data_IF_533137093324
#
_entry.id   IF_533137093324
#
_cell.length_a   1.000
_cell.length_b   1.000
_cell.length_c   1.000
_cell.angle_alpha   90.00
_cell.angle_beta   90.00
_cell.angle_gamma   90.00
#
_symmetry.space_group_name_H-M   'P 1'
#
loop_
_entity.id
_entity.type
_entity.pdbx_description
1 polymer ?
#
# COMPACT_ATOMS: atom_id res chain seq x y z
N UNK A 1 20.96 -14.24 27.05
CA UNK A 1 21.52 -13.30 27.86
C UNK A 1 22.56 -12.59 27.36
N UNK A 2 23.89 -13.49 27.17
CA UNK A 2 25.08 -13.14 26.81
C UNK A 2 24.96 -12.45 25.16
N UNK A 3 24.10 -13.46 24.31
CA UNK A 3 23.88 -13.14 23.07
C UNK A 3 23.15 -11.66 22.73
N UNK A 4 22.98 -11.24 24.02
CA UNK A 4 22.06 -10.10 23.85
C UNK A 4 22.63 -8.55 24.12
N UNK A 5 23.98 -8.95 24.20
CA UNK A 5 24.95 -8.23 24.71
C UNK A 5 26.26 -8.27 23.59
N UNK A 6 26.27 -9.17 23.29
CA UNK A 6 27.07 -9.16 21.93
C UNK A 6 26.87 -8.44 20.32
N UNK A 7 25.70 -8.30 20.43
CA UNK A 7 24.95 -7.22 19.25
C UNK A 7 24.94 -6.55 19.31
N UNK A 8 25.66 -5.07 20.70
CA UNK A 8 25.81 -4.03 20.75
C UNK A 8 27.07 -3.72 19.59
N UNK A 9 27.78 -4.35 18.96
CA UNK A 9 29.28 -4.01 17.85
C UNK A 9 28.21 -3.77 16.43
N UNK A 10 27.35 -4.53 15.80
CA UNK A 10 26.92 -3.85 14.58
C UNK A 10 25.80 -2.78 14.72
N UNK A 11 26.15 -1.61 14.95
CA UNK A 11 25.70 -0.51 14.60
C UNK A 11 26.09 -0.64 13.14
N UNK A 12 24.96 -0.89 12.27
CA UNK A 12 25.11 -0.61 10.86
C UNK A 12 23.72 0.23 10.56
N UNK A 13 24.48 1.35 10.37
CA UNK A 13 23.68 2.59 10.10
C UNK A 13 22.18 2.24 9.29
N UNK A 14 21.02 2.78 9.58
CA UNK A 14 19.96 2.97 9.24
C UNK A 14 19.66 4.85 8.77
N UNK A 15 20.82 5.11 7.84
CA UNK A 15 20.58 6.35 7.38
C UNK A 15 21.59 6.12 6.18
N UNK A 16 21.08 6.08 4.85
CA UNK A 16 22.08 5.80 3.29
C UNK A 16 21.57 4.63 2.79
N UNK A 17 21.07 4.71 1.53
CA UNK A 17 21.51 4.44 -0.09
C UNK A 17 22.76 4.82 -0.09
N UNK A 18 23.72 3.94 -0.19
CA UNK A 18 25.18 3.75 -0.25
C UNK A 18 26.24 4.50 -1.17
N UNK A 19 24.52 4.80 -2.57
CA UNK A 19 25.39 5.99 -3.45
C UNK A 19 24.40 7.19 -3.49
N UNK A 20 23.79 7.48 -2.61
CA UNK A 20 23.32 8.75 -2.20
C UNK A 20 22.29 9.17 -3.27
N UNK A 21 21.60 7.80 -4.32
CA UNK A 21 20.22 7.93 -4.84
C UNK A 21 19.24 7.84 -3.91
N UNK A 22 18.61 9.15 -4.10
CA UNK A 22 17.22 9.02 -3.33
C UNK A 22 16.92 8.41 -4.91
N UNK A 23 16.10 7.63 -4.98
CA UNK A 23 15.10 7.32 -5.56
C UNK A 23 14.09 8.54 -5.60
N UNK A 24 14.05 9.62 -6.26
CA UNK A 24 13.12 10.25 -6.47
C UNK A 24 12.12 9.77 -7.01
N UNK A 25 11.09 9.21 -6.47
CA UNK A 25 10.08 8.41 -6.44
C UNK A 25 9.04 9.61 -6.86
N UNK A 26 9.04 10.67 -7.06
CA UNK A 26 8.19 11.16 -8.05
C UNK A 26 8.12 10.25 -9.05
N UNK A 27 6.91 9.52 -9.21
CA UNK A 27 6.07 8.96 -9.98
C UNK A 27 5.22 9.95 -10.50
N UNK A 28 5.97 10.77 -11.28
CA UNK A 28 4.63 11.89 -11.91
C UNK A 28 3.86 11.00 -13.49
N UNK A 29 3.11 10.03 -13.25
CA UNK A 29 2.34 10.38 -14.43
C UNK A 29 1.51 11.82 -14.68
N UNK A 30 1.29 12.29 -13.08
CA UNK A 30 1.03 13.51 -13.37
C UNK A 30 1.76 14.34 -14.27
N UNK A 31 2.91 14.31 -14.32
CA UNK A 31 3.76 15.02 -15.08
C UNK A 31 3.81 14.94 -16.65
N UNK A 32 3.61 13.71 -17.11
CA UNK A 32 2.99 12.96 -18.31
C UNK A 32 2.08 13.71 -18.86
N UNK A 33 0.82 13.36 -17.87
CA UNK A 33 -0.55 13.78 -17.96
C UNK A 33 -0.85 15.11 -18.05
N UNK A 34 -0.45 15.84 -17.21
CA UNK A 34 -0.24 17.54 -17.19
C UNK A 34 0.94 18.02 -18.10
N UNK A 35 1.82 17.31 -18.96
CA UNK A 35 2.28 17.94 -20.16
C UNK A 35 1.65 16.90 -21.35
N UNK A 36 0.98 16.42 -21.10
CA UNK A 36 -0.23 16.08 -22.42
C UNK A 36 -1.37 16.98 -22.11
N UNK A 37 -2.03 17.33 -21.27
CA UNK A 37 -2.74 18.06 -20.64
C UNK A 37 -2.09 20.03 -20.61
N UNK A 38 -0.93 20.31 -20.45
CA UNK A 38 -0.15 21.70 -20.67
C UNK A 38 0.38 21.88 -22.14
N UNK A 39 0.91 20.91 -22.65
CA UNK A 39 0.72 20.61 -24.54
C UNK A 39 -0.31 21.38 -25.15
N UNK A 40 -1.66 20.20 -24.20
CA UNK A 40 -2.80 20.93 -25.07
C UNK A 40 -3.20 22.28 -24.14
N UNK A 41 -3.45 22.96 -23.20
CA UNK A 41 -2.88 24.32 -22.63
C UNK A 41 -1.92 25.00 -22.53
N UNK A 42 -1.01 24.77 -23.45
CA UNK A 42 0.35 25.30 -23.82
C UNK A 42 -0.06 25.78 -25.41
N UNK A 43 -0.49 25.25 -26.26
CA UNK A 43 -1.40 25.68 -27.32
C UNK A 43 -2.93 26.54 -26.13
N UNK A 44 -2.06 27.58 -25.21
CA UNK A 44 -2.77 28.92 -24.73
C UNK A 44 -4.10 28.73 -24.46
N UNK A 45 -4.30 29.04 -23.02
CA UNK A 45 -5.55 29.88 -23.03
C UNK A 45 -5.77 31.24 -23.69
N UNK A 46 -4.34 31.59 -24.23
CA UNK A 46 -4.80 32.21 -25.04
C UNK A 46 -4.92 32.06 -26.72
N UNK A 47 -4.83 30.80 -27.08
CA UNK A 47 -4.82 29.90 -28.14
C UNK A 47 -6.00 29.28 -28.46
N UNK A 48 -6.57 28.67 -26.93
CA UNK A 48 -7.98 27.90 -27.30
C UNK A 48 -8.84 29.09 -26.49
N UNK A 49 -8.84 30.10 -26.32
CA UNK A 49 -9.68 31.48 -26.61
C UNK A 49 -9.58 31.73 -28.35
N UNK A 50 -8.50 32.09 -28.67
CA UNK A 50 -7.95 32.09 -30.16
C UNK A 50 -8.86 30.77 -31.06
N UNK A 51 -8.78 30.00 -30.77
CA UNK A 51 -9.47 28.78 -31.38
C UNK A 51 -10.89 28.39 -31.34
N UNK A 52 -11.45 28.59 -30.28
CA UNK A 52 -12.37 28.75 -30.23
C UNK A 52 -13.45 30.08 -31.36
N UNK A 53 -12.06 30.96 -30.84
CA UNK A 53 -12.46 32.89 -32.05
C UNK A 53 -11.91 32.40 -33.42
N UNK A 54 -11.21 31.90 -33.51
CA UNK A 54 -11.43 31.43 -35.38
C UNK A 54 -12.04 30.32 -35.77
N UNK A 55 -12.28 29.32 -35.02
CA UNK A 55 -13.01 28.47 -35.46
C UNK A 55 -14.85 28.95 -34.97
N UNK A 56 -15.20 29.82 -34.09
CA UNK A 56 -16.04 30.21 -34.05
C UNK A 56 -15.99 31.86 -34.83
N UNK A 57 -15.39 32.57 -35.35
CA UNK A 57 -15.18 32.92 -36.34
C UNK A 57 -15.37 32.59 -37.57
N UNK A 58 -14.58 31.52 -38.27
CA UNK A 58 -15.11 30.34 -39.43
C UNK A 58 -16.22 30.28 -39.36
N UNK A 59 -17.19 29.99 -38.51
CA UNK A 59 -18.59 29.07 -38.30
C UNK A 59 -19.38 30.36 -38.12
N UNK A 60 -19.35 31.39 -37.61
CA UNK A 60 -19.95 32.75 -36.98
C UNK A 60 -19.37 33.89 -38.39
N UNK A 61 -18.92 33.93 -39.15
CA UNK A 61 -18.31 34.00 -40.20
C UNK A 61 -19.20 33.50 -41.15
N UNK A 62 -19.11 32.22 -41.72
CA UNK A 62 -20.45 31.87 -42.32
C UNK A 62 -21.50 31.65 -42.17
N UNK A 63 -21.93 31.29 -40.80
CA UNK A 63 -23.21 31.75 -40.70
C UNK A 63 -23.99 33.28 -40.85
N UNK A 64 -23.07 34.11 -40.25
CA UNK A 64 -23.59 35.79 -40.60
C UNK A 64 -23.08 36.32 -41.92
N UNK A 65 -21.94 35.90 -42.84
CA UNK A 65 -21.90 36.38 -44.38
C UNK A 65 -23.29 35.48 -45.54
N UNK A 66 -23.52 34.16 -44.90
CA UNK A 66 -24.32 33.90 -45.23
C UNK A 66 -25.79 33.97 -44.60
N UNK A 67 -26.20 34.51 -43.87
CA UNK A 67 -27.45 35.43 -43.22
C UNK A 67 -27.95 36.55 -44.28
N UNK A 68 -27.15 36.78 -45.13
CA UNK A 68 -27.76 37.56 -46.20
C UNK A 68 -28.44 36.87 -47.22
N UNK A 69 -29.67 36.40 -46.37
CA UNK A 69 -30.60 35.29 -47.19
C UNK A 69 -31.38 35.79 -47.82
N UNK A 70 -30.90 37.32 -48.65
CA UNK A 70 -31.94 38.03 -49.38
C UNK A 70 -31.89 37.37 -50.77
N UNK A 71 -32.93 37.34 -51.78
CA UNK A 71 -32.94 36.52 -53.00
C UNK A 71 -32.18 36.78 -53.63
N UNK A 72 -31.59 38.28 -54.09
CA UNK A 72 -30.55 38.67 -54.84
C UNK A 72 -29.40 38.19 -54.66
N UNK A 73 -28.89 38.11 -53.34
CA UNK A 73 -27.61 37.76 -53.13
C UNK A 73 -27.58 36.45 -54.03
N UNK A 74 -28.72 35.52 -53.42
CA UNK A 74 -28.57 33.91 -53.63
C UNK A 74 -28.72 33.95 -55.11
N UNK A 75 -29.58 34.36 -56.16
CA UNK A 75 -29.45 34.62 -57.55
C UNK A 75 -28.29 35.46 -58.21
N UNK A 76 -27.57 36.26 -57.49
CA UNK A 76 -25.93 36.85 -57.78
C UNK A 76 -25.17 35.46 -57.59
N UNK A 77 -24.91 35.08 -56.86
CA UNK A 77 -23.78 33.94 -56.65
C UNK A 77 -23.91 32.67 -57.34
N UNK A 78 -25.68 32.44 -57.74
CA UNK A 78 -26.31 31.29 -58.69
C UNK A 78 -25.37 31.74 -60.19
N UNK A 79 -25.58 32.72 -60.39
CA UNK A 79 -25.20 33.46 -61.51
C UNK A 79 -23.66 33.29 -61.79
N UNK A 80 -22.58 34.29 -61.23
CA UNK A 80 -21.45 33.92 -60.73
C UNK A 80 -20.85 32.41 -60.86
N UNK A 81 -21.50 31.07 -60.17
CA UNK A 81 -20.79 30.30 -60.22
C UNK A 81 -21.11 29.63 -61.41
N UNK A 82 -22.14 29.87 -62.39
CA UNK A 82 -22.49 29.33 -63.68
C UNK A 82 -21.16 29.81 -64.24
N UNK A 83 -21.15 31.00 -64.21
CA UNK A 83 -20.06 32.22 -65.31
C UNK A 83 -18.53 31.48 -65.12
N UNK A 84 -18.25 31.70 -63.77
CA UNK A 84 -16.85 31.05 -63.32
C UNK A 84 -16.51 30.31 -62.83
N UNK A 85 -17.37 29.02 -62.60
CA UNK A 85 -17.02 27.99 -62.12
C UNK A 85 -16.59 27.97 -60.21
N UNK A 86 -16.87 29.43 -59.86
CA UNK A 86 -16.52 29.63 -58.37
C UNK A 86 -17.26 30.79 -57.83
N UNK A 87 -17.36 31.22 -56.72
CA UNK A 87 -18.03 32.19 -56.18
C UNK A 87 -17.09 32.65 -55.23
N UNK A 88 -16.66 34.16 -55.15
CA UNK A 88 -15.98 35.51 -54.44
C UNK A 88 -16.80 36.01 -53.35
N UNK A 89 -16.34 35.68 -52.34
CA UNK A 89 -16.69 35.68 -50.57
C UNK A 89 -15.24 37.02 -50.10
N UNK A 90 -15.63 37.99 -49.42
CA UNK A 90 -15.39 38.45 -48.75
C UNK A 90 -14.32 37.93 -47.95
N UNK A 91 -14.20 36.71 -47.59
CA UNK A 91 -13.74 35.61 -46.81
C UNK A 91 -13.24 34.60 -47.51
N UNK A 92 -13.24 34.14 -48.84
CA UNK A 92 -12.45 33.10 -49.46
C UNK A 92 -13.19 32.87 -50.59
N UNK A 93 -13.27 31.39 -51.39
CA UNK A 93 -13.52 31.60 -52.22
C UNK A 93 -14.25 30.22 -52.08
N UNK A 94 -15.36 29.80 -52.73
CA UNK A 94 -16.32 28.68 -53.18
C UNK A 94 -15.85 28.32 -54.37
N UNK A 95 -15.77 26.55 -54.68
CA UNK A 95 -15.89 26.40 -55.71
C UNK A 95 -17.19 24.81 -55.67
N UNK A 96 -18.08 24.35 -56.36
CA UNK A 96 -18.48 23.41 -55.52
C UNK A 96 -20.46 23.10 -55.96
N UNK A 97 -21.28 22.24 -56.07
CA UNK A 97 -22.41 22.15 -56.14
C UNK A 97 -23.01 23.26 -55.53
N UNK A 98 -24.26 24.27 -56.10
CA UNK A 98 -24.99 24.91 -55.40
C UNK A 98 -26.42 24.54 -55.19
N UNK A 99 -27.37 24.73 -54.49
CA UNK A 99 -28.79 24.81 -54.73
C UNK A 99 -29.18 26.46 -54.77
N UNK A 100 -29.90 26.99 -55.61
CA UNK A 100 -29.90 28.30 -55.39
C UNK A 100 -29.42 29.54 -54.77
N UNK A 101 -28.30 29.07 -55.28
CA UNK A 101 -27.20 30.12 -54.14
C UNK A 101 -26.60 30.20 -52.91
N UNK A 102 -27.37 28.11 -52.24
CA UNK A 102 -26.49 27.91 -50.83
C UNK A 102 -25.88 26.99 -51.29
N UNK A 103 -24.22 26.94 -50.56
CA UNK A 103 -23.50 26.01 -50.72
C UNK A 103 -24.03 24.52 -50.50
N UNK A 104 -24.22 23.73 -51.44
CA UNK A 104 -24.62 22.17 -51.07
C UNK A 104 -23.85 21.21 -51.50
N UNK A 105 -24.34 20.32 -51.04
CA UNK A 105 -23.47 18.82 -52.10
C UNK A 105 -22.15 18.83 -51.76
N UNK A 106 -21.14 18.35 -52.70
CA UNK A 106 -19.60 18.65 -52.29
C UNK A 106 -19.31 20.14 -53.18
N UNK A 107 -18.21 20.54 -51.85
CA UNK A 107 -17.69 21.63 -52.46
C UNK A 107 -16.24 21.86 -51.91
N UNK A 108 -15.20 22.64 -52.35
CA UNK A 108 -14.58 23.14 -52.05
C UNK A 108 -14.98 24.73 -51.53
N UNK A 109 -13.85 24.75 -50.18
CA UNK A 109 -13.65 26.66 -49.77
C UNK A 109 -12.22 26.85 -49.13
N UNK A 110 -11.99 28.01 -50.17
CA UNK A 110 -10.06 28.49 -49.61
C UNK A 110 -10.45 29.99 -48.91
N UNK A 111 -9.94 30.05 -47.82
CA UNK A 111 -10.29 30.77 -47.39
C UNK A 111 -8.94 31.99 -47.20
N UNK A 112 -9.68 33.76 -47.13
CA UNK A 112 -8.38 34.38 -46.72
C UNK A 112 -7.47 34.06 -45.97
N UNK A 113 -7.55 33.48 -44.76
CA UNK A 113 -7.11 33.08 -43.54
C UNK A 113 -5.67 31.85 -44.54
N UNK A 114 -5.95 31.16 -45.14
CA UNK A 114 -5.38 30.36 -45.53
C UNK A 114 -5.83 28.62 -45.08
N UNK A 115 -7.10 28.76 -44.58
CA UNK A 115 -7.45 27.38 -44.04
C UNK A 115 -8.12 27.16 -45.47
N UNK A 116 -8.67 25.80 -45.59
CA UNK A 116 -9.26 25.22 -46.94
C UNK A 116 -10.58 24.48 -45.96
N UNK A 117 -11.30 23.86 -46.72
CA UNK A 117 -12.22 22.96 -46.28
C UNK A 117 -12.78 22.47 -47.51
N UNK A 118 -12.93 21.08 -47.97
CA UNK A 118 -13.33 20.28 -49.26
C UNK A 118 -14.00 18.94 -48.35
N UNK A 119 -15.40 18.75 -48.87
CA UNK A 119 -16.34 18.51 -48.21
C UNK A 119 -18.07 18.26 -48.28
N UNK A 120 -18.89 17.71 -47.77
CA UNK A 120 -20.46 18.51 -47.82
C UNK A 120 -20.78 19.41 -46.99
N UNK A 121 -21.51 20.25 -47.94
CA UNK A 121 -22.26 21.38 -47.67
C UNK A 121 -23.82 21.32 -47.49
N UNK A 122 -24.14 21.55 -46.83
CA UNK A 122 -26.05 21.60 -46.45
C UNK A 122 -26.15 23.10 -46.04
N UNK A 123 -26.67 23.66 -46.80
CA UNK A 123 -27.40 24.90 -46.50
C UNK A 123 -26.29 25.94 -45.98
N UNK A 124 -25.42 26.16 -46.84
CA UNK A 124 -24.10 27.01 -46.79
C UNK A 124 -23.19 26.75 -45.50
N UNK A 125 -23.48 25.53 -44.71
CA UNK A 125 -22.99 25.31 -43.30
C UNK A 125 -22.31 23.75 -44.01
N UNK A 126 -20.91 23.50 -43.34
CA UNK A 126 -19.97 22.33 -43.12
C UNK A 126 -20.95 20.88 -42.64
N UNK A 127 -21.15 19.86 -43.23
CA UNK A 127 -22.34 18.99 -42.59
C UNK A 127 -21.68 17.97 -43.70
N UNK A 128 -21.70 16.39 -42.54
CA UNK A 128 -21.38 15.01 -43.81
C UNK A 128 -19.49 14.89 -43.34
N UNK A 129 -19.30 14.12 -44.30
CA UNK A 129 -17.83 14.50 -44.23
C UNK A 129 -17.01 15.25 -45.16
N UNK A 130 -16.07 15.67 -44.38
CA UNK A 130 -15.45 16.48 -45.02
C UNK A 130 -13.31 16.64 -44.55
N UNK A 131 -12.69 16.96 -45.32
CA UNK A 131 -11.36 17.59 -44.99
C UNK A 131 -11.21 19.42 -44.33
N UNK A 132 -10.87 19.74 -43.22
CA UNK A 132 -10.65 20.79 -42.59
C UNK A 132 -8.98 21.37 -42.59
N UNK A 133 -8.09 21.94 -43.35
CA UNK A 133 -6.87 22.40 -43.18
C UNK A 133 -6.87 23.49 -42.31
N UNK A 134 -6.76 23.55 -41.21
CA UNK A 134 -5.83 25.06 -40.72
C UNK A 134 -4.86 24.98 -40.44
N UNK A 135 -3.91 26.47 -40.94
CA UNK A 135 -3.08 26.77 -41.01
C UNK A 135 -2.11 26.97 -39.50
N UNK A 136 -1.33 26.47 -39.20
CA UNK A 136 -0.70 26.59 -37.91
C UNK A 136 -1.69 25.98 -36.88
N UNK A 137 -2.33 25.12 -37.27
CA UNK A 137 -3.30 24.11 -36.17
C UNK A 137 -2.95 22.75 -36.85
N UNK A 138 -3.26 22.20 -37.37
CA UNK A 138 -3.61 21.14 -38.54
C UNK A 138 -4.48 20.62 -39.56
N UNK A 139 -5.11 19.52 -39.39
CA UNK A 139 -6.20 19.07 -40.32
C UNK A 139 -7.03 17.84 -39.62
N UNK A 140 -8.34 18.23 -39.82
CA UNK A 140 -9.12 17.28 -39.34
C UNK A 140 -9.81 16.56 -41.01
N UNK A 141 -10.00 15.38 -40.53
CA UNK A 141 -10.81 14.14 -41.70
C UNK A 141 -12.13 13.62 -40.74
N UNK A 142 -12.95 13.99 -40.64
CA UNK A 142 -14.00 13.43 -40.36
C UNK A 142 -15.98 14.15 -40.80
N UNK A 143 -16.80 13.19 -40.00
CA UNK A 143 -18.08 14.45 -39.97
C UNK A 143 -18.12 15.55 -39.14
N UNK A 144 -19.05 16.34 -40.15
CA UNK A 144 -19.34 17.87 -39.67
C UNK A 144 -20.91 17.89 -39.44
N UNK A 145 -21.44 18.38 -38.22
CA UNK A 145 -22.83 18.83 -38.35
C UNK A 145 -23.20 20.65 -37.84
N UNK A 146 -23.62 21.44 -38.54
CA UNK A 146 -23.92 22.71 -38.56
C UNK A 146 -22.57 23.34 -38.29
N UNK A 147 -21.44 22.68 -39.21
CA UNK A 147 -20.27 23.23 -39.35
C UNK A 147 -19.61 22.81 -38.40
N UNK A 148 -19.67 22.20 -37.14
CA UNK A 148 -19.17 22.05 -35.58
C UNK A 148 -18.30 20.12 -36.30
N UNK A 149 -17.52 20.11 -36.05
CA UNK A 149 -16.68 18.19 -36.19
C UNK A 149 -17.97 17.91 -34.86
N UNK A 150 -18.07 16.53 -35.30
CA UNK A 150 -19.23 15.66 -34.95
C UNK A 150 -18.84 14.31 -35.08
N UNK A 151 -19.70 13.24 -34.73
CA UNK A 151 -19.73 12.15 -35.01
C UNK A 151 -17.99 11.44 -34.85
N UNK A 152 -17.84 10.75 -36.47
CA UNK A 152 -16.30 10.02 -36.01
C UNK A 152 -15.40 10.92 -36.66
N UNK A 153 -13.85 11.46 -36.84
CA UNK A 153 -13.11 12.06 -37.19
C UNK A 153 -11.85 11.90 -36.46
N UNK A 154 -10.91 12.17 -37.52
CA UNK A 154 -9.22 12.54 -37.24
C UNK A 154 -9.10 13.53 -36.94
N UNK A 155 -8.22 14.12 -36.29
CA UNK A 155 -7.49 15.22 -36.12
C UNK A 155 -5.97 15.10 -35.76
N UNK A 156 -5.18 15.61 -36.84
CA UNK A 156 -3.86 15.77 -36.71
C UNK A 156 -3.47 16.70 -36.42
N UNK A 157 -3.08 17.14 -35.74
CA UNK A 157 -2.27 18.82 -35.07
C UNK A 157 -1.08 18.55 -35.77
N UNK A 158 -0.11 20.09 -36.04
CA UNK A 158 0.68 20.43 -36.60
C UNK A 158 2.18 19.87 -35.90
N UNK A 159 1.88 19.64 -34.53
CA UNK A 159 2.80 19.47 -33.65
C UNK A 159 2.86 17.72 -33.67
N UNK A 160 2.71 17.18 -34.48
CA UNK A 160 2.62 15.78 -34.79
C UNK A 160 1.43 14.95 -33.22
N UNK A 161 0.21 15.58 -32.70
CA UNK A 161 -0.55 14.97 -31.97
C UNK A 161 -1.66 14.53 -32.74
N UNK A 162 -2.37 13.18 -32.41
CA UNK A 162 -3.35 12.63 -33.21
C UNK A 162 -4.36 12.31 -32.78
N UNK A 163 -5.52 13.08 -32.78
CA UNK A 163 -6.55 12.22 -31.78
C UNK A 163 -7.92 11.24 -32.93
N UNK A 164 -7.86 10.06 -33.16
CA UNK A 164 -8.92 9.18 -33.85
C UNK A 164 -10.15 8.94 -33.37
N UNK A 165 -11.26 9.73 -33.01
CA UNK A 165 -12.60 9.24 -32.63
C UNK A 165 -13.39 9.89 -32.84
N UNK A 166 -14.63 9.87 -32.08
CA UNK A 166 -15.95 10.78 -31.57
C UNK A 166 -15.72 12.14 -31.05
N UNK A 167 -16.86 12.57 -31.84
CA UNK A 167 -16.85 14.02 -31.78
C UNK A 167 -18.24 14.69 -31.67
N UNK A 168 -18.13 15.92 -30.66
CA UNK A 168 -19.40 16.43 -30.83
C UNK A 168 -19.11 17.85 -30.04
N UNK A 169 -19.51 19.01 -31.07
CA UNK A 169 -19.61 20.08 -30.77
C UNK A 169 -18.35 21.01 -30.90
N UNK A 170 -17.12 20.19 -31.75
CA UNK A 170 -16.16 20.50 -31.68
C UNK A 170 -14.95 19.91 -30.66
N UNK A 171 -15.67 19.21 -30.10
CA UNK A 171 -15.29 18.71 -28.76
C UNK A 171 -14.74 17.21 -28.82
N UNK A 172 -13.13 16.47 -28.91
CA UNK A 172 -13.20 15.23 -28.67
C UNK A 172 -14.50 14.26 -27.17
N UNK A 173 -15.34 13.59 -27.62
CA UNK A 173 -16.45 12.93 -26.63
C UNK A 173 -16.69 11.44 -27.36
N UNK A 174 -16.74 10.78 -26.59
CA UNK A 174 -17.29 9.32 -26.72
C UNK A 174 -15.99 8.86 -27.31
N UNK A 175 -15.87 7.34 -27.54
CA UNK A 175 -14.68 6.81 -27.74
C UNK A 175 -13.35 7.25 -28.54
N UNK A 176 -12.51 7.18 -28.02
CA UNK A 176 -11.32 7.50 -29.34
C UNK A 176 -10.00 7.64 -28.72
N UNK A 177 -8.86 7.52 -29.73
CA UNK A 177 -7.79 7.36 -29.46
C UNK A 177 -6.89 8.57 -29.53
N UNK A 178 -6.39 8.93 -28.49
CA UNK A 178 -5.37 9.90 -28.70
C UNK A 178 -3.59 9.41 -28.88
N UNK A 179 -3.03 10.12 -29.51
CA UNK A 179 -1.26 9.99 -29.28
C UNK A 179 -0.62 10.93 -29.91
N UNK A 180 0.56 11.05 -28.72
CA UNK A 180 0.66 12.24 -28.55
C UNK A 180 2.12 12.28 -29.33
N UNK A 181 2.59 13.36 -29.97
CA UNK A 181 4.27 13.40 -30.42
C UNK A 181 5.34 12.90 -29.84
N UNK A 182 5.03 12.55 -28.48
CA UNK A 182 5.58 11.92 -27.54
C UNK A 182 5.35 10.55 -27.17
N UNK A 183 4.80 10.17 -28.49
CA UNK A 183 4.62 8.90 -28.27
C UNK A 183 3.57 8.49 -26.67
N UNK A 184 2.84 9.13 -26.34
CA UNK A 184 2.19 8.76 -25.39
C UNK A 184 0.59 8.36 -25.98
N UNK A 185 0.00 7.51 -25.70
CA UNK A 185 -1.11 6.88 -26.36
C UNK A 185 -2.19 6.88 -25.26
N UNK A 186 -3.62 7.03 -25.58
CA UNK A 186 -4.36 7.00 -24.39
C UNK A 186 -5.93 6.32 -25.42
N UNK A 187 -6.29 4.94 -24.78
CA UNK A 187 -7.68 4.59 -25.28
C UNK A 187 -8.56 4.63 -24.58
N UNK A 188 -9.77 5.49 -24.78
CA UNK A 188 -10.95 5.22 -24.22
C UNK A 188 -11.98 5.98 -24.48
N UNK A 189 -12.57 6.50 -23.55
CA UNK A 189 -13.27 7.88 -23.40
C UNK A 189 -13.27 8.62 -23.57
N UNK A 190 -13.97 9.65 -24.11
CA UNK A 190 -13.58 11.28 -23.83
C UNK A 190 -14.60 11.82 -23.76
N UNK A 191 -14.77 12.98 -22.51
CA UNK A 191 -15.55 13.75 -22.20
C UNK A 191 -15.14 15.34 -22.26
N UNK A 192 -16.19 16.13 -22.80
CA UNK A 192 -15.44 17.78 -23.02
C UNK A 192 -13.81 17.59 -22.79
N UNK A 193 -12.83 16.92 -24.06
CA UNK A 193 -11.87 16.87 -24.28
C UNK A 193 -10.90 16.40 -23.38
N UNK A 194 -11.32 15.81 -21.92
CA UNK A 194 -10.72 15.10 -21.27
C UNK A 194 -10.81 13.88 -21.46
N UNK A 195 -9.64 13.07 -20.76
CA UNK A 195 -9.77 11.17 -20.80
C UNK A 195 -10.85 11.00 -19.64
N UNK A 196 -11.63 10.03 -19.28
CA UNK A 196 -12.68 9.89 -18.72
C UNK A 196 -12.60 8.51 -18.79
N UNK A 197 -12.62 7.38 -19.02
CA UNK A 197 -12.86 6.26 -19.35
C UNK A 197 -11.93 5.80 -19.98
N UNK A 198 -10.62 4.61 -19.34
CA UNK A 198 -9.70 4.29 -20.19
C UNK A 198 -7.92 3.84 -20.13
N UNK A 199 -7.12 3.59 -20.81
CA UNK A 199 -6.06 3.49 -20.55
C UNK A 199 -4.67 4.40 -21.53
N UNK A 200 -4.18 4.86 -20.41
CA UNK A 200 -3.03 5.89 -21.37
C UNK A 200 -1.73 5.04 -20.85
N UNK A 201 -0.76 4.97 -22.08
CA UNK A 201 0.47 4.38 -22.09
C UNK A 201 1.30 5.05 -22.47
N UNK A 202 2.82 5.44 -22.12
CA UNK A 202 3.79 5.87 -21.99
C UNK A 202 5.03 5.32 -21.94
N UNK A 203 6.66 5.35 -22.29
CA UNK A 203 7.36 5.68 -21.81
C UNK A 203 8.64 6.14 -21.77
N UNK A 204 9.41 6.68 -20.56
CA UNK A 204 10.45 7.62 -20.41
C UNK A 204 11.95 7.08 -20.05
N UNK A 205 12.99 7.37 -19.40
CA UNK A 205 13.76 7.37 -18.79
C UNK A 205 14.02 6.24 -17.80
N UNK A 206 12.94 6.59 -16.78
CA UNK A 206 12.53 5.96 -15.65
C UNK A 206 11.32 4.58 -16.05
N UNK A 207 11.24 4.23 -16.68
CA UNK A 207 10.06 3.18 -17.05
C UNK A 207 9.20 2.72 -18.15
N UNK A 208 8.36 2.34 -18.33
CA UNK A 208 7.04 1.91 -18.84
C UNK A 208 5.60 1.93 -17.94
N UNK A 209 5.15 2.53 -17.87
CA UNK A 209 3.66 3.22 -17.51
C UNK A 209 2.44 3.00 -18.17
N UNK A 210 1.76 2.11 -17.85
CA UNK A 210 -0.01 1.81 -17.95
C UNK A 210 -0.95 2.31 -17.14
N UNK A 211 -1.17 3.27 -17.07
CA UNK A 211 -2.10 4.10 -16.06
C UNK A 211 -3.83 3.68 -16.77
N UNK A 212 -4.37 3.04 -15.80
CA UNK A 212 -6.42 3.77 -16.03
C UNK A 212 -6.86 4.52 -15.69
N UNK A 213 -7.51 5.50 -16.31
CA UNK A 213 -8.16 6.41 -15.55
C UNK A 213 -10.17 5.95 -15.64
N UNK A 214 -10.97 6.29 -14.76
CA UNK A 214 -11.76 6.30 -14.35
C UNK A 214 -12.82 7.25 -13.85
N UNK A 215 -14.19 7.92 -14.17
CA UNK A 215 -14.30 8.72 -14.02
C UNK A 215 -13.34 10.27 -14.35
N UNK A 216 -12.63 10.15 -14.87
CA UNK A 216 -11.71 11.04 -15.45
C UNK A 216 -10.36 11.24 -14.33
N UNK A 217 -10.75 10.57 -13.37
CA UNK A 217 -8.86 10.46 -12.64
C UNK A 217 -8.48 9.13 -13.00
N UNK A 218 -6.94 9.48 -12.88
CA UNK A 218 -6.18 8.11 -13.09
C UNK A 218 -6.69 7.36 -11.15
N UNK A 219 -6.39 6.03 -11.94
CA UNK A 219 -7.38 4.99 -10.46
C UNK A 219 -6.04 4.26 -10.39
N UNK A 220 -5.52 3.12 -11.57
CA UNK A 220 -4.84 2.06 -11.34
C UNK A 220 -3.26 2.29 -12.00
N UNK A 221 -2.36 1.97 -12.12
CA UNK A 221 -1.40 2.24 -12.80
C UNK A 221 -0.35 0.18 -12.67
N UNK A 222 0.13 0.01 -14.20
CA UNK A 222 0.88 -1.08 -14.00
C UNK A 222 2.13 -0.08 -14.63
N UNK A 223 3.49 -0.60 -13.62
CA UNK A 223 4.69 0.16 -14.14
C UNK A 223 5.92 -0.71 -13.83
N UNK A 224 6.30 -0.44 -14.94
CA UNK A 224 7.38 -1.56 -14.81
C UNK A 224 9.21 -0.39 -15.20
N UNK A 225 9.90 -0.29 -14.10
CA UNK A 225 11.12 0.71 -14.12
C UNK A 225 11.63 0.03 -14.57
N UNK A 226 12.97 0.87 -14.91
CA UNK A 226 14.17 0.59 -15.78
C UNK A 226 14.66 0.29 -14.90
N UNK A 227 15.19 0.08 -13.37
CA UNK A 227 15.99 -0.38 -12.70
C UNK A 227 15.18 -2.27 -12.56
N UNK A 228 14.42 -2.57 -13.53
CA UNK A 228 13.87 -3.56 -12.82
C UNK A 228 13.18 -4.03 -11.84
N UNK A 229 12.57 -2.84 -11.19
CA UNK A 229 11.52 -3.24 -10.30
C UNK A 229 10.23 -2.61 -11.33
N UNK A 230 8.91 -3.41 -10.36
CA UNK A 230 7.81 -3.00 -10.59
C UNK A 230 6.63 -2.33 -9.59
N UNK A 231 5.64 -2.19 -10.12
CA UNK A 231 4.55 -1.63 -9.36
C UNK A 231 2.97 -1.89 -10.30
N UNK A 232 2.38 -2.54 -9.94
CA UNK A 232 0.67 -2.54 -10.10
C UNK A 232 -0.07 -2.40 -8.80
N UNK A 233 -0.91 -1.22 -8.69
CA UNK A 233 -1.52 -0.74 -7.74
C UNK A 233 -2.56 0.62 -8.04
N UNK A 234 -2.61 1.13 -6.87
CA UNK A 234 -3.92 2.19 -7.14
C UNK A 234 -3.17 3.63 -7.31
N UNK A 235 -3.81 4.45 -8.20
CA UNK A 235 -2.63 5.72 -8.36
C UNK A 235 -4.25 6.75 -8.16
N UNK A 236 -3.53 8.18 -7.82
CA UNK A 236 -3.89 8.78 -8.07
C UNK A 236 -2.95 10.10 -8.86
N UNK A 237 -3.71 11.52 -9.38
CA UNK A 237 -2.99 12.00 -10.21
C UNK A 237 -1.92 12.46 -9.37
N UNK A 238 -1.15 12.87 -8.36
CA UNK A 238 -0.27 12.68 -7.80
C UNK A 238 0.74 12.12 -7.17
N UNK A 239 0.10 10.78 -6.66
CA UNK A 239 1.05 9.85 -6.10
C UNK A 239 0.10 8.65 -6.52
N UNK A 240 1.15 7.67 -5.84
CA UNK A 240 0.59 5.77 -5.53
C UNK A 240 -0.36 6.26 -4.55
N UNK A 241 -1.61 5.29 -4.78
CA UNK A 241 -2.24 5.64 -3.32
C UNK A 241 -3.50 4.69 -3.48
N UNK A 242 -3.88 3.89 -2.17
CA UNK A 242 -4.82 2.90 -2.05
C UNK A 242 -3.61 1.74 -1.96
N UNK A 243 -4.67 0.77 -2.23
CA UNK A 243 -3.85 -0.62 -2.26
C UNK A 243 -2.92 -1.23 -3.32
N UNK A 244 -1.64 -1.84 -3.07
CA UNK A 244 -0.91 -1.46 -4.37
C UNK A 244 0.20 -3.03 -3.85
N UNK A 245 0.75 -3.09 -5.18
CA UNK A 245 2.04 -4.41 -5.17
C UNK A 245 3.18 -3.41 -5.28
N UNK A 246 4.20 -3.61 -4.49
CA UNK A 246 5.66 -3.07 -5.42
C UNK A 246 6.93 -4.46 -5.22
N UNK A 247 7.15 -4.69 -6.32
CA UNK A 247 8.59 -5.41 -6.45
C UNK A 247 9.91 -4.89 -6.64
N UNK A 248 10.52 -5.07 -5.90
CA UNK A 248 12.21 -4.40 -6.14
C UNK A 248 13.30 -5.68 -7.17
N UNK A 249 14.23 -4.40 -7.78
CA UNK A 249 14.97 -5.48 -8.67
C UNK A 249 15.36 -6.60 -7.79
N UNK A 250 15.79 -6.39 -6.65
CA UNK A 250 16.44 -7.31 -5.77
C UNK A 250 15.22 -8.48 -5.57
N UNK A 251 14.41 -8.60 -5.97
CA UNK A 251 12.89 -9.74 -5.00
C UNK A 251 12.02 -8.96 -3.97
N UNK A 252 12.73 -7.80 -3.35
CA UNK A 252 11.83 -7.60 -2.41
C UNK A 252 10.66 -7.41 -2.57
N UNK A 253 9.76 -7.57 -1.80
CA UNK A 253 8.41 -7.59 -1.97
C UNK A 253 7.63 -6.76 -0.71
N UNK A 254 6.56 -5.65 -1.41
CA UNK A 254 5.56 -4.93 -0.32
C UNK A 254 4.32 -5.23 -1.33
N UNK A 255 3.10 -5.57 -0.39
CA UNK A 255 2.09 -5.84 -0.66
C UNK A 255 0.77 -5.54 0.42
N UNK A 256 -0.03 -4.30 0.00
CA UNK A 256 -0.20 -3.35 1.14
C UNK A 256 -0.86 -2.20 0.67
N UNK A 257 -1.56 -1.03 1.82
CA UNK A 257 -1.68 0.34 1.52
C UNK A 257 -0.70 1.14 1.06
N UNK A 258 -1.05 2.00 0.51
CA UNK A 258 0.02 3.27 0.49
C UNK A 258 -0.62 4.48 0.38
N UNK A 259 0.09 5.75 1.32
CA UNK A 259 -0.64 6.80 0.98
C UNK A 259 0.54 8.16 1.06
N UNK A 260 -0.03 8.98 -0.03
CA UNK A 260 0.86 9.59 -0.88
C UNK A 260 2.78 9.40 -1.45
N UNK A 261 1.81 7.96 -2.32
CA UNK A 261 3.71 7.55 -2.75
C UNK A 261 4.33 6.77 -1.76
N UNK A 262 3.44 6.67 -0.07
CA UNK A 262 4.45 6.01 1.11
C UNK A 262 3.58 4.92 1.02
N UNK A 263 4.57 3.58 1.71
CA UNK A 263 3.71 2.44 2.30
C UNK A 263 3.28 3.36 3.97
N UNK A 264 1.81 2.89 3.83
CA UNK A 264 0.58 3.16 5.02
C UNK A 264 -0.24 2.39 4.81
N UNK A 265 -0.73 2.16 6.15
CA UNK A 265 -1.88 1.42 6.55
C UNK A 265 -1.91 0.07 6.93
N UNK A 266 -2.38 -1.23 6.25
CA UNK A 266 -2.06 -2.41 6.59
C UNK A 266 -0.97 -2.95 5.20
N UNK A 267 0.28 -3.76 5.77
CA UNK A 267 0.82 -4.47 4.43
C UNK A 267 1.70 -5.34 4.95
N UNK A 268 1.93 -6.20 3.68
CA UNK A 268 2.76 -6.75 3.98
C UNK A 268 4.70 -7.12 3.13
N UNK A 269 5.51 -7.00 4.12
CA UNK A 269 7.26 -6.89 3.47
C UNK A 269 7.53 -7.98 3.69
N UNK A 270 7.85 -8.62 2.42
CA UNK A 270 9.03 -9.86 2.13
C UNK A 270 10.59 -9.27 2.22
N UNK A 271 11.55 -9.42 2.55
CA UNK A 271 13.11 -9.40 2.34
C UNK A 271 13.70 -10.32 1.92
N UNK A 272 14.42 -10.01 0.98
CA UNK A 272 15.08 -10.70 0.07
C UNK A 272 16.18 -11.81 1.14
N UNK A 273 16.45 -11.26 2.31
CA UNK A 273 17.02 -12.23 3.57
C UNK A 273 15.90 -12.73 3.62
N UNK A 274 14.84 -13.16 3.21
CA UNK A 274 13.49 -14.35 4.24
C UNK A 274 13.20 -13.80 4.68
N UNK A 275 13.10 -12.55 5.08
CA UNK A 275 12.35 -12.10 6.43
C UNK A 275 11.19 -11.31 5.98
N UNK A 276 9.91 -11.57 6.93
CA UNK A 276 8.45 -11.20 6.40
C UNK A 276 7.89 -10.02 7.56
N UNK A 277 7.68 -8.85 7.48
CA UNK A 277 6.66 -8.26 8.17
C UNK A 277 4.92 -8.52 7.47
N UNK A 278 4.32 -8.27 8.53
CA UNK A 278 2.66 -8.60 8.07
C UNK A 278 2.08 -7.44 9.47
N UNK A 279 2.04 -6.12 8.50
CA UNK A 279 1.27 -5.09 9.82
C UNK A 279 0.70 -4.11 9.28
N UNK A 280 1.02 -3.11 10.50
CA UNK A 280 0.53 -1.58 9.80
C UNK A 280 1.99 -1.05 9.74
N UNK A 281 1.62 0.13 8.60
CA UNK A 281 2.69 0.76 8.30
C UNK A 281 2.43 2.37 8.04
N UNK A 282 3.63 3.17 8.36
CA UNK A 282 3.23 4.82 9.05
C UNK A 282 4.19 5.49 8.22
N UNK A 283 4.27 6.41 7.20
CA UNK A 283 5.58 6.96 6.15
C UNK A 283 6.88 5.93 5.93
N UNK A 284 6.73 5.05 5.15
CA UNK A 284 7.53 3.96 5.40
C UNK A 284 8.27 3.07 6.87
N UNK A 285 7.78 3.20 7.46
CA UNK A 285 7.98 2.65 9.04
C UNK A 285 7.02 1.44 9.57
N UNK A 286 7.52 0.42 9.79
CA UNK A 286 6.55 -0.40 10.36
C UNK A 286 6.19 0.44 11.75
N UNK A 287 4.81 0.38 12.08
CA UNK A 287 3.95 0.92 12.80
C UNK A 287 2.87 0.34 13.73
N UNK A 288 2.56 0.53 14.75
CA UNK A 288 1.26 -0.07 15.07
C UNK A 288 1.53 -1.77 15.47
N UNK A 289 0.33 -2.55 14.94
CA UNK A 289 0.07 -3.75 15.87
C UNK A 289 0.74 -4.50 14.08
N UNK A 290 1.18 -5.42 14.52
CA UNK A 290 2.00 -6.44 13.64
C UNK A 290 2.60 -7.51 13.77
N UNK A 291 3.03 -9.00 12.94
CA UNK A 291 4.19 -9.65 13.21
C UNK A 291 5.38 -9.60 12.09
N UNK A 292 6.74 -9.24 12.83
CA UNK A 292 7.85 -9.55 12.00
C UNK A 292 8.42 -10.95 12.26
N UNK A 293 8.63 -11.61 11.19
CA UNK A 293 9.44 -13.16 11.26
C UNK A 293 10.75 -13.21 10.55
N UNK A 294 11.92 -13.32 11.59
CA UNK A 294 12.98 -12.79 11.11
C UNK A 294 13.98 -13.82 10.36
N UNK A 295 14.44 -14.06 9.45
CA UNK A 295 15.35 -14.89 8.67
C UNK A 295 15.11 -16.22 9.20
N UNK A 296 15.79 -16.54 10.42
CA UNK A 296 16.23 -17.34 11.52
C UNK A 296 14.69 -18.08 11.54
N UNK A 297 13.71 -17.52 11.34
CA UNK A 297 12.18 -18.01 11.96
C UNK A 297 11.41 -17.98 13.39
N UNK A 298 12.69 -16.87 14.17
CA UNK A 298 12.13 -16.10 15.21
C UNK A 298 10.83 -15.45 15.16
N UNK A 299 10.24 -14.75 15.54
CA UNK A 299 9.07 -13.91 15.33
C UNK A 299 8.78 -12.72 16.43
N UNK A 300 8.17 -11.44 16.09
CA UNK A 300 8.02 -10.49 17.12
C UNK A 300 6.76 -10.06 16.69
N UNK A 301 5.29 -10.11 18.07
CA UNK A 301 4.33 -10.39 17.45
C UNK A 301 3.54 -9.33 18.43
N UNK A 302 3.11 -7.95 17.99
CA UNK A 302 2.66 -7.22 18.87
C UNK A 302 2.98 -5.62 18.23
N UNK A 303 3.54 -4.45 18.63
CA UNK A 303 3.17 -3.30 18.62
C UNK A 303 4.72 -2.89 18.02
N UNK A 304 4.68 -1.98 17.00
CA UNK A 304 5.66 -1.18 16.24
C UNK A 304 5.84 0.05 16.78
N UNK A 305 6.71 1.24 16.69
CA UNK A 305 7.45 2.34 16.31
C UNK A 305 8.34 2.59 16.06
N UNK A 306 8.02 3.39 14.93
CA UNK A 306 9.33 3.62 14.07
C UNK A 306 10.27 2.69 13.56
N UNK A 307 10.03 1.29 13.33
CA UNK A 307 10.19 -0.26 13.38
C UNK A 307 11.23 -1.11 14.03
N UNK A 308 10.64 0.03 15.61
CA UNK A 308 10.99 -0.66 16.68
C UNK A 308 9.98 -1.63 17.33
N UNK A 309 10.36 -2.46 17.93
CA UNK A 309 9.29 -3.53 18.24
C UNK A 309 9.72 -3.62 19.88
N UNK A 310 8.21 -2.65 20.24
CA UNK A 310 7.70 -2.11 21.70
C UNK A 310 7.25 -3.13 22.52
N UNK A 311 5.90 -3.54 22.24
CA UNK A 311 5.30 -4.19 22.91
C UNK A 311 4.80 -5.80 22.44
N UNK A 312 4.32 -7.05 23.14
CA UNK A 312 4.18 -7.90 22.97
C UNK A 312 4.49 -9.32 23.09
N UNK A 313 4.67 -10.42 22.41
CA UNK A 313 5.39 -11.50 22.05
C UNK A 313 6.36 -11.49 21.17
N UNK A 314 7.60 -12.10 21.85
CA UNK A 314 8.86 -12.43 20.88
C UNK A 314 8.78 -14.52 21.18
N UNK A 315 9.15 -14.85 19.93
CA UNK A 315 9.11 -16.30 19.61
C UNK A 315 10.59 -16.56 19.38
N UNK A 316 11.38 -17.75 19.49
CA UNK A 316 12.54 -18.04 19.31
C UNK A 316 12.61 -19.52 19.96
N UNK A 317 13.46 -20.55 18.91
CA UNK A 317 13.71 -21.51 19.08
C UNK A 317 15.38 -22.03 18.93
N UNK A 318 15.86 -22.55 20.08
CA UNK A 318 17.19 -23.14 19.36
C UNK A 318 17.36 -24.46 20.65
N UNK A 319 18.56 -24.91 20.34
CA UNK A 319 18.82 -26.39 20.53
C UNK A 319 18.59 -26.75 21.77
N UNK A 320 18.63 -25.85 22.84
CA UNK A 320 18.00 -26.39 24.22
C UNK A 320 16.42 -26.31 24.48
N UNK A 321 15.86 -25.52 23.58
CA UNK A 321 14.26 -25.48 23.55
C UNK A 321 13.48 -24.52 22.65
N UNK A 322 12.71 -24.24 23.04
CA UNK A 322 11.63 -23.11 22.44
C UNK A 322 11.25 -21.54 23.74
N UNK A 323 11.02 -20.81 23.64
CA UNK A 323 10.88 -19.59 24.44
C UNK A 323 10.25 -18.96 23.54
N UNK A 324 8.94 -18.36 24.47
CA UNK A 324 8.01 -17.28 24.13
C UNK A 324 8.16 -15.98 25.37
N UNK A 325 8.71 -15.42 24.78
CA UNK A 325 9.11 -13.82 25.90
C UNK A 325 8.20 -12.84 25.50
N UNK A 326 7.30 -12.17 26.80
CA UNK A 326 6.83 -11.00 26.84
C UNK A 326 7.34 -9.98 26.84
N UNK A 327 7.37 -9.00 26.00
CA UNK A 327 8.01 -7.75 25.80
C UNK A 327 6.83 -6.56 26.23
N UNK A 328 7.59 -5.54 27.25
CA UNK A 328 6.89 -4.50 27.63
C UNK A 328 7.53 -3.83 27.50
N UNK A 329 7.26 -2.48 26.96
CA UNK A 329 8.22 -1.49 26.52
C UNK A 329 9.70 -1.38 26.31
N UNK A 330 10.02 -2.34 25.41
CA UNK A 330 11.39 -2.78 24.65
C UNK A 330 11.88 -3.68 26.01
N UNK A 331 11.27 -3.63 26.88
CA UNK A 331 12.04 -4.61 27.88
C UNK A 331 11.35 -6.09 28.47
N UNK A 332 12.16 -7.48 28.27
CA UNK A 332 11.50 -8.74 28.61
C UNK A 332 10.74 -8.71 29.69
N UNK A 333 9.79 -9.04 30.53
CA UNK A 333 9.29 -8.73 31.45
C UNK A 333 8.77 -10.34 31.97
N UNK A 334 8.05 -11.38 31.41
CA UNK A 334 8.00 -12.56 31.39
C UNK A 334 8.30 -13.29 30.41
N UNK A 335 8.53 -14.87 30.56
CA UNK A 335 9.27 -16.25 29.21
C UNK A 335 8.32 -16.95 29.59
N UNK A 336 7.60 -17.83 28.42
CA UNK A 336 6.87 -18.87 28.66
C UNK A 336 8.00 -19.96 27.79
N UNK A 337 8.98 -20.90 28.58
CA UNK A 337 9.67 -21.95 27.90
C UNK A 337 8.81 -23.17 28.19
N UNK A 338 9.91 -23.97 27.10
CA UNK A 338 9.69 -25.71 26.80
C UNK A 338 11.17 -26.12 26.31
N UNK A 339 11.62 -26.70 27.48
CA UNK A 339 13.20 -27.00 27.45
C UNK A 339 13.30 -28.28 26.29
N UNK A 340 14.26 -29.04 25.78
CA UNK A 340 14.52 -30.08 24.92
C UNK A 340 14.08 -31.30 26.61
N UNK A 341 14.31 -31.24 27.16
CA UNK A 341 14.23 -32.43 27.92
C UNK A 341 12.50 -32.35 28.97
N UNK A 342 11.36 -31.50 28.04
CA UNK A 342 10.41 -31.47 28.30
C UNK A 342 9.74 -31.00 29.62
N UNK A 343 11.05 -30.10 30.54
CA UNK A 343 10.68 -29.31 31.33
C UNK A 343 9.98 -27.93 31.10
N UNK A 344 9.17 -27.22 31.22
CA UNK A 344 8.49 -26.26 31.21
C UNK A 344 8.50 -25.10 32.33
N UNK A 345 8.53 -23.58 31.93
CA UNK A 345 8.53 -22.28 32.87
C UNK A 345 7.78 -20.92 32.35
N UNK A 346 6.87 -20.93 32.95
CA UNK A 346 5.82 -19.87 32.92
C UNK A 346 6.44 -18.75 34.11
N UNK A 347 7.15 -17.28 33.71
CA UNK A 347 7.06 -17.05 34.93
C UNK A 347 7.91 -15.88 34.56
N UNK A 348 8.43 -14.74 35.44
CA UNK A 348 8.98 -13.17 35.44
C UNK A 348 9.97 -13.33 35.20
N UNK A 349 10.73 -12.56 34.57
CA UNK A 349 12.05 -12.00 34.26
C UNK A 349 12.50 -10.74 34.23
N UNK A 350 13.61 -10.53 34.81
CA UNK A 350 14.15 -9.68 35.59
C UNK A 350 15.46 -9.43 35.15
N UNK A 351 16.28 -8.37 34.37
CA UNK A 351 17.32 -8.62 33.95
C UNK A 351 17.91 -9.83 33.24
N UNK A 352 17.00 -10.30 32.56
CA UNK A 352 17.32 -11.71 32.22
C UNK A 352 17.45 -12.72 33.19
N UNK A 353 17.13 -12.67 34.39
CA UNK A 353 17.46 -13.53 35.08
C UNK A 353 15.61 -14.12 35.18
N UNK A 354 16.01 -15.27 35.62
CA UNK A 354 14.26 -15.96 36.20
C UNK A 354 14.22 -15.57 37.24
N UNK A 355 12.69 -14.83 37.48
CA UNK A 355 12.87 -13.85 39.15
C UNK A 355 11.20 -14.41 39.35
N UNK A 356 10.83 -13.35 40.63
CA UNK A 356 9.16 -13.37 40.48
C UNK A 356 8.81 -14.47 40.68
N UNK A 357 7.14 -14.48 40.38
CA UNK A 357 6.92 -15.43 40.41
C UNK A 357 6.98 -16.46 38.87
N UNK A 358 6.56 -17.79 39.21
CA UNK A 358 6.47 -18.84 38.24
C UNK A 358 5.77 -20.08 38.47
N UNK A 359 5.53 -21.20 37.21
CA UNK A 359 4.99 -21.83 37.13
C UNK A 359 5.85 -22.99 36.57
N UNK A 360 6.50 -24.26 37.10
CA UNK A 360 7.53 -25.07 37.03
C UNK A 360 7.20 -26.19 36.15
N UNK A 361 7.07 -26.84 35.35
CA UNK A 361 6.85 -28.52 35.22
C UNK A 361 7.81 -29.16 34.46
N UNK A 362 8.38 -30.57 35.82
CA UNK A 362 9.67 -31.23 35.44
C UNK A 362 9.24 -32.03 34.62
N UNK A 363 10.09 -32.79 33.92
CA UNK A 363 9.85 -33.63 32.69
C UNK A 363 9.78 -35.32 33.58
N UNK A 364 10.24 -35.27 35.01
CA UNK A 364 9.81 -35.99 35.54
C UNK A 364 8.09 -35.92 36.08
N UNK A 365 7.52 -35.40 35.88
CA UNK A 365 6.22 -34.81 36.21
C UNK A 365 6.03 -34.30 37.58
N UNK A 366 7.07 -33.72 38.54
CA UNK A 366 7.02 -33.02 39.21
C UNK A 366 6.30 -31.60 39.01
N UNK A 367 5.82 -30.75 39.83
CA UNK A 367 5.73 -29.40 39.54
C UNK A 367 6.06 -28.29 40.85
N UNK A 368 5.94 -27.25 40.18
CA UNK A 368 6.48 -26.10 41.37
C UNK A 368 5.36 -25.00 40.88
N UNK A 369 5.24 -24.06 41.89
CA UNK A 369 4.55 -22.63 41.56
C UNK A 369 4.85 -22.26 42.84
N UNK A 370 5.35 -21.00 42.45
CA UNK A 370 5.85 -19.72 43.74
C UNK A 370 7.03 -18.99 43.17
N UNK A 371 7.28 -18.18 44.17
CA UNK A 371 8.33 -17.13 43.98
C UNK A 371 9.88 -18.04 43.46
N UNK A 372 10.88 -17.64 42.58
CA UNK A 372 12.17 -17.68 41.91
C UNK A 372 12.90 -16.56 41.92
N UNK A 373 14.19 -17.14 42.31
CA UNK A 373 15.34 -15.95 42.11
C UNK A 373 16.14 -16.82 41.69
N UNK A 374 16.68 -15.99 40.78
CA UNK A 374 18.16 -16.61 39.74
C UNK A 374 17.88 -17.74 39.13
N UNK A 375 16.34 -17.97 39.13
CA UNK A 375 16.09 -19.67 38.30
C UNK A 375 15.98 -20.72 39.66
N UNK A 376 16.35 -20.11 40.54
CA UNK A 376 16.24 -20.79 42.13
C UNK A 376 15.02 -20.47 42.41
N UNK A 377 14.14 -22.25 43.11
CA UNK A 377 12.99 -21.89 44.42
C UNK A 377 13.34 -20.90 45.50
N UNK A 378 13.07 -19.71 45.31
CA UNK A 378 13.29 -18.76 46.85
C UNK A 378 11.95 -18.05 47.36
N UNK A 379 11.80 -18.04 48.51
CA UNK A 379 10.73 -17.16 48.93
C UNK A 379 9.44 -18.39 49.33
N UNK A 380 8.44 -17.89 48.92
CA UNK A 380 7.26 -19.20 49.39
C UNK A 380 7.03 -19.92 48.20
N UNK A 381 6.37 -21.08 48.03
CA UNK A 381 5.55 -21.70 46.74
C UNK A 381 5.76 -23.33 47.35
N UNK A 382 4.78 -23.83 46.23
CA UNK A 382 3.72 -25.02 46.35
C UNK A 382 5.15 -25.81 45.43
N UNK A 383 5.45 -27.45 45.95
CA UNK A 383 5.50 -27.98 45.07
C UNK A 383 4.98 -29.39 45.03
N UNK A 384 4.84 -29.91 43.93
CA UNK A 384 4.26 -31.60 43.86
C UNK A 384 4.94 -32.30 43.21
N UNK A 385 4.83 -33.39 43.83
CA UNK A 385 5.86 -34.35 43.29
C UNK A 385 4.96 -35.43 42.49
N UNK A 386 5.12 -36.10 41.48
CA UNK A 386 4.64 -36.94 40.76
C UNK A 386 4.14 -38.43 41.48
N UNK A 387 4.74 -38.72 43.04
CA UNK A 387 4.48 -39.67 43.81
C UNK A 387 3.25 -39.41 44.44
N UNK A 388 2.44 -37.83 44.64
CA UNK A 388 1.44 -37.58 45.02
C UNK A 388 1.56 -36.52 46.42
N UNK A 389 3.07 -36.87 46.90
CA UNK A 389 3.42 -35.96 48.00
C UNK A 389 3.31 -34.13 47.58
N UNK A 390 3.57 -33.26 48.38
CA UNK A 390 3.54 -31.97 48.26
C UNK A 390 3.93 -30.98 49.26
N UNK A 391 4.31 -29.93 48.91
CA UNK A 391 5.26 -29.17 50.02
C UNK A 391 4.54 -27.61 50.09
N UNK A 392 4.42 -27.13 50.67
CA UNK A 392 3.51 -25.51 50.37
C UNK A 392 4.52 -24.89 51.86
N UNK A 393 5.12 -23.53 51.32
CA UNK A 393 5.96 -23.39 52.61
C UNK A 393 7.09 -22.51 52.04
N UNK A 394 8.11 -22.36 52.75
CA UNK A 394 9.13 -21.08 52.75
C UNK A 394 10.34 -21.99 51.69
N UNK A 395 10.88 -21.70 51.19
CA UNK A 395 12.13 -21.96 49.92
C UNK A 395 13.55 -21.08 50.18
N UNK A 396 14.79 -21.86 49.94
CA UNK A 396 15.62 -21.08 49.61
C UNK A 396 16.79 -22.20 48.80
N UNK A 397 17.26 -21.48 48.10
CA UNK A 397 18.58 -22.30 47.07
C UNK A 397 17.77 -23.02 46.81
N UNK A 398 16.60 -23.55 46.48
CA UNK A 398 15.93 -24.95 45.45
C UNK A 398 15.28 -26.00 47.09
N UNK A 399 15.94 -25.65 48.24
CA UNK A 399 15.38 -26.08 49.68
C UNK A 399 14.56 -25.71 49.97
N UNK A 400 13.72 -26.98 51.04
CA UNK A 400 12.63 -26.44 51.63
C UNK A 400 13.30 -25.92 52.79
N UNK A 401 13.19 -24.53 53.23
CA UNK A 401 13.76 -23.67 54.57
C UNK A 401 12.95 -22.59 54.92
N UNK A 402 12.69 -22.58 56.07
CA UNK A 402 11.78 -21.70 56.96
C UNK A 402 10.30 -22.29 57.04
N UNK A 403 9.24 -21.65 57.35
CA UNK A 403 7.66 -22.90 57.94
C UNK A 403 6.97 -23.65 56.90
N UNK A 404 6.86 -24.38 56.53
CA UNK A 404 5.79 -25.08 55.63
C UNK A 404 5.04 -26.23 56.47
N UNK A 405 4.33 -26.89 55.20
CA UNK A 405 3.29 -28.08 55.26
C UNK A 405 3.62 -28.91 54.19
N UNK A 406 4.25 -30.01 54.66
CA UNK A 406 3.98 -31.05 53.70
C UNK A 406 3.21 -32.20 53.82
N UNK A 407 2.47 -33.08 52.86
CA UNK A 407 1.53 -33.88 52.57
C UNK A 407 2.05 -34.88 51.86
N UNK A 408 1.63 -35.79 52.60
CA UNK A 408 2.37 -37.42 52.29
C UNK A 408 1.51 -37.80 51.40
N UNK A 409 1.88 -39.01 50.30
CA UNK A 409 1.63 -39.51 49.01
C UNK A 409 0.24 -40.52 50.55
N UNK A 410 -0.42 -40.80 49.46
CA UNK A 410 -2.08 -41.55 50.88
C UNK A 410 -1.18 -42.99 51.10
N UNK A 411 0.32 -43.45 50.65
CA UNK A 411 0.70 -44.54 50.96
C UNK A 411 2.04 -44.67 52.18
N UNK A 412 1.62 -43.68 52.86
CA UNK A 412 2.11 -43.72 54.17
C UNK A 412 1.23 -43.05 55.55
N UNK A 413 1.54 -43.88 56.75
CA UNK A 413 1.02 -43.90 57.96
C UNK A 413 0.55 -42.43 58.47
N UNK A 414 0.87 -41.60 57.99
CA UNK A 414 0.23 -40.12 57.89
C UNK A 414 0.23 -39.61 56.91
N UNK A 415 -0.45 -37.98 57.11
CA UNK A 415 -0.57 -37.23 55.74
C UNK A 415 -0.34 -36.06 55.68
N UNK A 416 0.04 -35.41 57.39
CA UNK A 416 0.47 -33.71 56.87
C UNK A 416 1.35 -33.71 58.30
N UNK A 417 2.32 -32.80 57.42
CA UNK A 417 3.82 -32.44 58.67
C UNK A 417 3.49 -30.89 58.48
N UNK A 418 3.25 -30.05 59.26
CA UNK A 418 3.42 -29.02 59.48
C UNK A 418 4.79 -28.53 60.66
N UNK A 419 5.57 -27.41 60.01
CA UNK A 419 6.83 -27.39 60.91
C UNK A 419 7.94 -26.51 60.19
N UNK A 420 8.92 -26.55 60.99
CA UNK A 420 10.38 -25.69 60.54
C UNK A 420 10.54 -26.64 59.58
N UNK A 421 11.23 -26.10 58.44
CA UNK A 421 12.38 -27.02 57.44
C UNK A 421 13.98 -26.05 57.27
N UNK A 422 14.80 -26.77 57.49
CA UNK A 422 15.79 -26.32 57.09
C UNK A 422 17.15 -27.37 55.69
N UNK A 423 17.30 -26.72 55.24
CA UNK A 423 17.89 -27.69 53.89
C UNK A 423 17.34 -28.76 53.35
N UNK A 424 15.79 -29.08 53.28
CA UNK A 424 15.17 -29.53 52.95
C UNK A 424 14.43 -30.95 54.01
N UNK A 425 15.12 -30.47 55.42
CA UNK A 425 14.68 -31.27 56.35
C UNK A 425 14.01 -31.22 57.36
N UNK A 426 12.40 -31.75 57.81
CA UNK A 426 12.05 -31.14 59.10
C UNK A 426 13.30 -30.64 60.09
N UNK A 427 12.88 -29.59 61.57
CA UNK A 427 14.00 -29.43 61.85
C UNK A 427 12.88 -28.50 63.08
N UNK A 428 13.58 -28.74 64.48
CA UNK A 428 12.65 -28.48 65.77
C UNK A 428 11.36 -28.87 65.76
N UNK A 429 10.32 -28.58 66.51
CA UNK A 429 8.98 -28.55 66.56
C UNK A 429 8.28 -28.59 65.70
N UNK A 430 7.40 -29.93 65.32
CA UNK A 430 6.49 -30.06 64.25
C UNK A 430 4.93 -30.44 64.63
N UNK A 431 4.07 -30.64 64.17
CA UNK A 431 3.36 -31.23 64.11
C UNK A 431 3.15 -32.18 63.03
N UNK A 432 2.93 -33.50 63.49
CA UNK A 432 2.67 -34.97 62.58
C UNK A 432 1.20 -35.32 62.74
N UNK A 433 0.45 -35.28 61.37
CA UNK A 433 -0.94 -35.50 61.69
C UNK A 433 -1.12 -37.31 61.00
N UNK A 434 -1.80 -38.00 61.73
CA UNK A 434 -1.96 -39.22 60.98
C UNK A 434 -3.59 -39.53 60.63
N UNK A 435 -4.38 -38.44 61.43
CA UNK A 435 -5.55 -38.23 60.44
C UNK A 435 -6.31 -37.12 60.81
N UNK A 436 -7.33 -36.81 60.45
CA UNK A 436 -8.04 -35.49 60.55
C UNK A 436 -8.33 -35.45 62.56
N UNK A 437 -8.11 -36.27 63.14
CA UNK A 437 -8.40 -36.09 64.44
C UNK A 437 -7.11 -36.41 65.62
N UNK A 438 -5.60 -37.01 64.93
CA UNK A 438 -4.95 -37.59 65.45
C UNK A 438 -3.65 -36.97 64.89
N UNK A 439 -3.46 -36.40 65.89
CA UNK A 439 -1.67 -35.71 65.66
C UNK A 439 -1.00 -35.83 66.80
N UNK A 440 0.28 -35.35 66.74
CA UNK A 440 1.41 -35.74 67.16
C UNK A 440 2.47 -34.68 67.01
N UNK A 441 2.68 -33.90 68.71
CA UNK A 441 4.03 -33.01 68.46
C UNK A 441 5.08 -33.46 68.60
N UNK A 442 6.34 -33.31 67.61
CA UNK A 442 7.80 -34.31 67.41
C UNK A 442 8.67 -32.96 67.76
N UNK A 443 9.34 -33.62 67.94
CA UNK A 443 11.09 -32.45 68.21
C UNK A 443 11.83 -32.90 66.60
N UNK A 444 12.12 -32.38 65.71
CA UNK A 444 12.87 -33.24 64.61
C UNK A 444 14.77 -32.56 64.96
N UNK A 445 15.89 -33.15 66.05
CA UNK A 445 17.23 -33.06 66.20
C UNK A 445 17.72 -34.05 65.54
N UNK A 446 19.08 -33.75 64.54
CA UNK A 446 20.24 -34.41 64.29
C UNK A 446 20.18 -35.70 63.54
N UNK A 447 18.43 -35.20 62.95
CA UNK A 447 18.02 -36.42 62.02
C UNK A 447 17.23 -37.54 62.49
N UNK A 448 16.97 -37.15 64.20
CA UNK A 448 15.76 -38.06 64.84
C UNK A 448 15.00 -37.30 64.75
N UNK A 449 13.66 -38.07 64.75
CA UNK A 449 12.21 -37.79 65.05
C UNK A 449 11.60 -38.15 66.36
N UNK A 450 11.86 -37.38 67.58
CA UNK A 450 11.31 -38.21 68.66
C UNK A 450 9.67 -37.20 68.76
N UNK A 451 8.74 -38.41 69.24
CA UNK A 451 6.99 -37.63 69.76
C UNK A 451 7.78 -37.00 71.26
N UNK A 452 7.20 -35.33 71.18
CA UNK A 452 7.01 -35.17 72.28
C UNK A 452 5.61 -34.91 72.56
N UNK A 453 5.44 -35.90 73.93
CA UNK A 453 3.81 -35.77 74.30
C UNK A 453 3.83 -35.01 75.08
N UNK A 454 2.44 -34.30 74.90
CA UNK A 454 2.00 -32.55 75.95
C UNK A 454 1.68 -33.47 77.52
#
# INVERSE_FOLDING_TARGET
>A
MADLSKKKAERVFVDRLEDGSIVKSEIRPAIAYQLAMQKSRKGTIRNMVAILIAEAIIAAVLVATISDNAFNTRFFREIEIRRTGEIGLSTGKYTGETDFGYFFGKGHFSFNTGASYEGNWSNNQLSGIGELKVPSEGTYNGEFSGSMKSGSGTFTWDDGDIYDGEWKDDQMNGQGKYTSSEAVVYEGTFKENQFFEGKCSFSNSTGKYNVSFKNGSPNSAKIQFSDGSSYDGGVSTDSITGSGKMTLANGEEYSGDFTSGKRGGKGKYSWSSGALYDGEWKDDQMSGTGVYTYADGSKANGTFEKNEFVNGSYYTKNDFGEYTFTITDKVPTAVNMTLEGGTTYIGDISDGKLTGQADIGYSNGDKYSGKVSEGQKDGTGTYKWASGSSYDGAWSEDQMNGNGTYMYSKSEDGYKLIGKFENGKPTGQCEYYTDASTHYKTDWSNGKCVKIYE
#
